data_IF_820463295880
#
_entry.id   IF_820463295880
#
_cell.length_a   1.000
_cell.length_b   1.000
_cell.length_c   1.000
_cell.angle_alpha   90.00
_cell.angle_beta   90.00
_cell.angle_gamma   90.00
#
_symmetry.space_group_name_H-M   'P 1'
#
loop_
_entity.id
_entity.type
_entity.pdbx_description
1 polymer ?
#
# COMPACT_ATOMS: atom_id res chain seq x y z
N UNK A 1 -44.29 -9.72 -44.01
CA UNK A 1 -44.08 -9.69 -42.80
C UNK A 1 -43.29 -9.94 -41.78
N UNK A 2 -42.25 -9.78 -41.40
CA UNK A 2 -41.25 -9.76 -40.77
C UNK A 2 -41.74 -9.80 -39.30
N UNK A 3 -41.69 -10.41 -38.50
CA UNK A 3 -41.24 -10.29 -36.89
C UNK A 3 -40.98 -11.58 -36.48
N UNK A 4 -39.27 -11.84 -36.82
CA UNK A 4 -38.10 -12.85 -35.93
C UNK A 4 -37.65 -11.48 -34.68
N UNK A 5 -38.17 -11.77 -33.55
CA UNK A 5 -37.78 -11.02 -32.16
C UNK A 5 -36.38 -11.83 -31.45
N UNK A 6 -35.20 -11.49 -32.08
CA UNK A 6 -34.20 -12.54 -31.32
C UNK A 6 -34.06 -12.07 -30.14
N UNK A 7 -34.02 -12.29 -28.88
CA UNK A 7 -33.85 -11.56 -27.97
C UNK A 7 -32.06 -11.62 -27.72
N UNK A 8 -32.18 -10.34 -27.55
CA UNK A 8 -30.34 -10.08 -27.39
C UNK A 8 -30.25 -10.87 -25.88
N UNK A 9 -28.95 -11.75 -25.70
CA UNK A 9 -28.28 -12.13 -24.93
C UNK A 9 -27.97 -10.82 -23.67
N UNK A 10 -28.72 -10.47 -22.49
CA UNK A 10 -27.69 -10.28 -21.20
C UNK A 10 -26.50 -11.06 -20.79
N UNK A 11 -25.38 -10.53 -21.44
CA UNK A 11 -24.54 -10.49 -21.06
C UNK A 11 -23.98 -10.14 -19.91
N UNK A 12 -24.64 -10.82 -18.74
CA UNK A 12 -23.78 -10.49 -17.44
C UNK A 12 -22.72 -10.99 -17.37
N UNK A 13 -21.75 -8.83 -17.83
CA UNK A 13 -20.49 -8.63 -17.50
C UNK A 13 -20.08 -9.12 -15.53
N UNK A 14 -20.20 -10.34 -15.17
CA UNK A 14 -19.39 -10.08 -13.81
C UNK A 14 -18.28 -9.67 -13.56
N UNK A 15 -18.38 -8.31 -13.20
CA UNK A 15 -17.58 -7.29 -12.68
C UNK A 15 -15.98 -8.01 -11.70
N UNK A 16 -15.31 -8.46 -12.30
CA UNK A 16 -14.14 -8.94 -11.45
C UNK A 16 -13.90 -7.75 -10.89
N UNK A 17 -13.88 -7.51 -9.98
CA UNK A 17 -13.12 -6.56 -8.53
C UNK A 17 -11.69 -7.48 -9.03
N UNK A 18 -10.92 -6.81 -9.15
CA UNK A 18 -9.22 -7.43 -8.70
C UNK A 18 -9.13 -7.75 -7.42
N UNK A 19 -9.61 -9.04 -6.56
CA UNK A 19 -8.82 -9.27 -5.31
C UNK A 19 -7.54 -8.50 -5.00
N UNK A 20 -7.77 -7.44 -4.37
CA UNK A 20 -6.30 -7.05 -3.17
C UNK A 20 -5.58 -7.92 -2.95
N UNK A 21 -4.98 -8.06 -3.99
CA UNK A 21 -3.82 -9.12 -3.61
C UNK A 21 -3.38 -8.47 -1.78
N UNK A 22 -3.67 -10.10 -1.53
CA UNK A 22 -2.52 -9.29 0.17
C UNK A 22 -1.73 -9.16 0.13
N UNK A 23 -1.08 -8.34 0.21
CA UNK A 23 0.29 -7.94 -0.15
C UNK A 23 1.27 -9.05 1.24
N UNK A 24 2.10 -9.98 0.86
CA UNK A 24 2.55 -10.93 1.49
C UNK A 24 3.77 -10.13 2.17
N UNK A 25 4.21 -10.02 3.68
CA UNK A 25 4.90 -9.36 4.56
C UNK A 25 6.21 -9.97 4.15
N UNK A 26 7.30 -8.64 3.96
CA UNK A 26 8.72 -9.52 3.96
C UNK A 26 9.43 -9.61 5.25
N UNK A 27 9.52 -11.04 5.43
CA UNK A 27 10.47 -11.53 6.40
C UNK A 27 11.59 -10.08 6.80
N UNK A 28 11.54 -9.94 8.26
CA UNK A 28 12.50 -8.98 8.92
C UNK A 28 12.67 -7.63 8.40
N UNK A 29 11.66 -7.09 7.67
CA UNK A 29 11.24 -6.04 7.01
C UNK A 29 9.88 -5.10 7.47
N UNK A 30 10.02 -4.06 8.56
CA UNK A 30 9.21 -2.85 8.96
C UNK A 30 9.13 -1.99 7.90
N UNK A 31 7.97 -1.07 7.97
CA UNK A 31 7.49 0.45 7.83
C UNK A 31 7.66 0.85 8.35
N UNK A 32 8.42 2.08 8.32
CA UNK A 32 8.17 2.68 9.68
C UNK A 32 7.41 4.21 8.95
N UNK A 33 6.08 4.66 9.73
CA UNK A 33 5.46 5.80 9.39
C UNK A 33 5.49 7.06 10.03
N UNK A 34 5.86 7.83 9.25
CA UNK A 34 6.13 9.46 9.58
C UNK A 34 4.51 10.08 9.14
N UNK A 35 4.48 11.10 10.05
CA UNK A 35 3.54 12.44 10.02
C UNK A 35 3.95 13.40 8.92
N UNK A 36 2.86 14.18 8.70
CA UNK A 36 3.68 15.24 7.86
C UNK A 36 4.66 16.31 7.97
N UNK A 37 4.69 16.39 9.88
CA UNK A 37 5.75 16.99 9.86
C UNK A 37 7.38 16.14 10.67
N UNK A 38 6.78 15.01 10.01
CA UNK A 38 8.01 14.15 9.89
C UNK A 38 9.13 13.64 11.01
N UNK A 39 7.83 13.32 11.93
CA UNK A 39 7.76 12.80 13.32
C UNK A 39 7.56 10.91 12.81
N UNK A 40 7.85 10.30 13.94
CA UNK A 40 7.62 8.62 13.28
C UNK A 40 6.61 8.40 14.67
N UNK A 41 5.48 7.68 13.79
CA UNK A 41 3.98 7.89 14.29
C UNK A 41 3.77 6.23 14.94
N UNK A 42 4.56 5.46 14.24
CA UNK A 42 4.32 3.86 13.96
C UNK A 42 5.02 2.80 13.19
N UNK A 43 4.98 1.86 12.97
CA UNK A 43 5.28 0.86 12.36
C UNK A 43 4.31 -0.49 11.80
N UNK A 44 4.47 -0.84 10.88
CA UNK A 44 4.25 -2.10 10.52
C UNK A 44 4.59 -3.07 9.48
N UNK A 45 4.52 -4.50 9.88
CA UNK A 45 5.50 -5.13 8.74
C UNK A 45 5.32 -4.49 7.12
N UNK A 46 6.57 -4.42 6.69
CA UNK A 46 6.44 -4.24 5.49
C UNK A 46 5.91 -5.40 4.29
N UNK A 47 5.30 -4.82 3.15
CA UNK A 47 5.25 -5.90 2.03
C UNK A 47 6.58 -5.87 1.45
N UNK A 48 6.50 -7.18 0.65
CA UNK A 48 7.44 -7.90 0.05
C UNK A 48 7.82 -6.31 -1.32
N UNK A 49 6.56 -6.03 -1.94
CA UNK A 49 6.87 -5.09 -2.87
C UNK A 49 7.85 -3.62 -2.41
N UNK A 50 7.78 -3.49 -0.73
CA UNK A 50 8.53 -2.35 -0.44
C UNK A 50 9.81 -2.31 -0.53
N UNK A 51 10.44 -1.54 -0.89
CA UNK A 51 12.29 -0.91 -1.03
C UNK A 51 12.51 -0.62 0.04
N UNK A 52 13.41 -1.26 0.58
CA UNK A 52 13.97 -0.41 1.75
C UNK A 52 15.32 0.54 1.41
N UNK A 53 14.98 1.22 2.53
CA UNK A 53 15.57 2.55 2.87
C UNK A 53 15.16 3.19 1.63
N UNK A 54 14.07 3.40 1.09
CA UNK A 54 13.36 4.45 0.55
C UNK A 54 12.71 4.88 1.00
N UNK A 55 12.30 6.49 0.80
CA UNK A 55 11.58 6.83 1.69
C UNK A 55 10.09 7.45 0.52
N UNK A 56 8.88 7.12 0.57
CA UNK A 56 8.03 7.66 -0.03
C UNK A 56 6.65 8.29 0.18
N UNK A 57 6.13 9.52 -0.37
CA UNK A 57 4.69 9.83 0.02
C UNK A 57 3.50 9.07 0.08
N UNK A 58 2.84 8.74 0.67
CA UNK A 58 2.00 7.81 0.50
C UNK A 58 0.15 8.30 -0.04
N UNK A 59 0.83 10.03 -0.04
CA UNK A 59 -0.96 10.64 -0.41
C UNK A 59 -1.76 10.30 0.56
N UNK A 60 -1.28 10.40 1.75
CA UNK A 60 -2.56 9.93 3.00
C UNK A 60 -1.73 11.05 4.04
N UNK A 61 -2.38 12.07 4.17
CA UNK A 61 -1.82 12.90 5.35
C UNK A 61 -2.07 12.15 6.43
N UNK A 62 -1.09 13.45 8.09
CA UNK A 62 -1.72 12.69 9.14
C UNK A 62 -0.65 11.89 9.49
N UNK A 63 -0.99 10.76 10.38
CA UNK A 63 0.33 9.77 11.05
C UNK A 63 0.88 8.73 10.12
N UNK A 64 0.26 8.74 8.61
CA UNK A 64 0.55 7.67 7.76
C UNK A 64 1.39 8.79 6.38
N UNK A 65 1.86 9.84 6.58
CA UNK A 65 2.17 10.84 4.95
C UNK A 65 3.35 10.18 4.42
N UNK A 66 4.19 9.46 5.15
CA UNK A 66 5.36 9.10 4.56
C UNK A 66 5.51 7.75 5.50
N UNK A 67 6.36 6.66 4.25
CA UNK A 67 6.87 5.53 4.63
C UNK A 67 8.26 5.37 4.01
N UNK A 68 8.76 4.57 5.18
CA UNK A 68 10.15 4.32 5.03
C UNK A 68 10.36 2.96 5.56
N UNK A 69 10.82 1.75 4.95
CA UNK A 69 11.28 0.55 4.98
C UNK A 69 12.09 0.05 5.29
N UNK A 70 12.69 -0.63 6.54
CA UNK A 70 14.21 -0.77 7.61
C UNK A 70 14.14 -2.45 7.26
N UNK A 71 15.36 -2.93 7.57
CA UNK A 71 15.37 -4.07 8.11
C UNK A 71 15.12 -3.98 9.45
N UNK A 72 14.61 -4.77 9.78
CA UNK A 72 14.11 -4.66 11.82
C UNK A 72 12.72 -5.54 12.02
N UNK A 73 12.32 -5.31 13.09
CA UNK A 73 11.17 -5.87 13.96
C UNK A 73 10.09 -5.10 14.93
N UNK A 74 11.01 -4.00 15.33
CA UNK A 74 10.26 -2.58 16.20
C UNK A 74 10.85 -1.36 16.11
N UNK A 75 10.14 -0.93 16.29
CA UNK A 75 9.93 0.98 16.18
C UNK A 75 11.31 1.46 16.53
N UNK A 76 11.93 0.72 17.56
CA UNK A 76 13.45 1.51 17.81
C UNK A 76 14.54 1.22 16.69
N UNK A 77 13.85 0.13 15.65
CA UNK A 77 14.97 0.19 14.57
C UNK A 77 14.81 1.56 13.38
N UNK A 78 13.32 1.96 13.88
CA UNK A 78 13.10 3.13 12.63
C UNK A 78 13.89 4.59 13.34
N UNK A 79 13.83 5.22 12.18
CA UNK A 79 14.69 6.59 12.59
C UNK A 79 13.77 7.64 13.41
N UNK A 80 14.16 8.31 14.25
CA UNK A 80 12.82 8.98 14.96
C UNK A 80 12.27 9.92 14.24
N UNK A 81 13.50 10.11 13.29
CA UNK A 81 12.67 11.14 11.91
C UNK A 81 12.65 10.71 10.77
N UNK A 82 11.81 11.18 10.12
CA UNK A 82 11.77 10.82 8.65
C UNK A 82 12.82 11.22 8.04
N UNK A 83 13.71 10.39 7.13
CA UNK A 83 15.05 10.62 6.72
C UNK A 83 14.37 11.89 5.50
N UNK A 84 16.19 12.34 4.52
CA UNK A 84 15.65 13.06 3.92
C UNK A 84 15.96 12.03 2.37
N UNK A 85 14.66 12.77 1.52
CA UNK A 85 14.39 12.12 0.13
C UNK A 85 15.91 11.60 -0.93
N UNK A 86 15.82 10.70 -0.85
CA UNK A 86 16.90 10.21 -1.79
C UNK A 86 17.09 9.95 -3.50
#
# INVERSE_FOLDING_TARGET
>A
MKRILTAALLALSALAFPAMAEETPAPGVITCWYNDNGKLTGVTPASTSEHVNYLYNTGRGGDQAWAYAVHGAKTEDCPARRPPVR
#
